data_IF_314270057618
#
_entry.id   IF_314270057618
#
_cell.length_a   1.000
_cell.length_b   1.000
_cell.length_c   1.000
_cell.angle_alpha   90.00
_cell.angle_beta   90.00
_cell.angle_gamma   90.00
#
_symmetry.space_group_name_H-M   'P 1'
#
loop_
_entity.id
_entity.type
_entity.pdbx_description
1 polymer ?
#
# COMPACT_ATOMS: atom_id res chain seq x y z
N UNK A 1 -4.87 0.08 15.70
CA UNK A 1 -4.41 -1.49 15.18
C UNK A 1 -3.46 -1.43 14.83
N UNK A 2 -2.22 -2.10 14.56
CA UNK A 2 -1.00 -2.26 13.89
C UNK A 2 -1.11 -2.86 12.90
N UNK A 3 -1.03 -1.97 11.82
CA UNK A 3 -1.08 -2.98 9.90
C UNK A 3 0.23 -2.61 9.51
N UNK A 4 0.74 -3.17 8.59
CA UNK A 4 2.29 -3.55 7.71
C UNK A 4 1.24 -3.16 6.15
N UNK A 5 2.28 -1.71 6.02
CA UNK A 5 1.85 -1.28 4.64
C UNK A 5 3.23 -1.72 3.77
N UNK A 6 3.17 -2.64 2.74
CA UNK A 6 3.70 -3.40 1.72
C UNK A 6 3.30 -2.33 0.27
N UNK A 7 4.96 -2.22 -0.56
CA UNK A 7 4.85 -1.26 -1.47
C UNK A 7 6.57 -2.20 -1.99
N UNK A 8 6.28 -2.84 -3.79
CA UNK A 8 7.19 -3.10 -4.14
C UNK A 8 8.41 -3.93 -3.27
N UNK A 9 7.92 -4.88 -2.28
CA UNK A 9 8.88 -5.21 -1.08
C UNK A 9 9.70 -4.34 -0.18
N UNK A 10 8.87 -2.99 -0.21
CA UNK A 10 9.12 -2.11 0.96
C UNK A 10 8.20 -1.96 2.26
N UNK A 11 8.51 -2.27 2.99
CA UNK A 11 7.47 -1.47 4.42
C UNK A 11 7.28 0.12 4.69
N UNK A 12 5.76 0.03 3.99
CA UNK A 12 5.90 1.70 4.12
C UNK A 12 5.44 2.35 6.13
N UNK A 13 5.90 3.28 6.29
CA UNK A 13 5.56 3.55 7.67
C UNK A 13 4.13 4.03 7.80
N UNK A 14 3.37 3.42 8.80
CA UNK A 14 2.16 3.76 8.86
C UNK A 14 1.73 5.24 9.30
N UNK A 15 0.75 5.90 8.16
CA UNK A 15 0.50 7.38 8.56
C UNK A 15 -0.38 7.38 9.77
N UNK A 16 -0.92 6.47 10.09
CA UNK A 16 -1.88 6.49 11.57
C UNK A 16 -3.23 5.70 10.89
N UNK A 17 -3.54 5.27 12.00
CA UNK A 17 -5.19 4.42 11.94
C UNK A 17 -6.18 5.36 11.24
N UNK A 18 -6.34 7.01 11.37
CA UNK A 18 -7.31 7.63 10.69
C UNK A 18 -6.97 7.64 8.80
N UNK A 19 -6.10 6.86 8.54
CA UNK A 19 -6.03 7.00 6.96
C UNK A 19 -6.76 5.44 6.90
N UNK A 20 -7.62 5.51 5.96
CA UNK A 20 -7.98 4.30 5.23
C UNK A 20 -6.91 3.49 4.35
N UNK A 21 -6.38 2.13 3.57
CA UNK A 21 -5.90 1.87 2.34
C UNK A 21 -5.59 2.87 1.07
N UNK A 22 -7.14 3.46 0.65
CA UNK A 22 -6.89 4.57 -0.29
C UNK A 22 -6.52 5.54 -0.07
N UNK A 23 -6.58 5.99 1.61
CA UNK A 23 -5.52 7.29 1.37
C UNK A 23 -4.48 7.62 1.67
N UNK A 24 -3.56 6.61 2.18
CA UNK A 24 -2.85 5.79 2.71
C UNK A 24 -1.53 5.91 0.99
N UNK A 25 -2.70 5.43 -0.11
CA UNK A 25 -1.96 5.20 -1.06
C UNK A 25 -1.73 6.00 -1.59
N UNK A 26 -2.88 7.52 -1.68
CA UNK A 26 -2.91 8.83 -2.08
C UNK A 26 -2.21 9.55 -1.93
N UNK A 27 -1.55 9.31 -0.25
CA UNK A 27 -0.53 9.83 0.59
C UNK A 27 0.76 9.84 -0.03
N UNK A 28 1.32 8.25 -0.09
CA UNK A 28 2.45 7.84 -0.72
C UNK A 28 2.50 8.42 -2.15
N UNK A 29 1.47 8.35 -2.88
CA UNK A 29 1.70 8.49 -4.16
C UNK A 29 2.51 9.83 -4.76
N UNK A 30 2.37 10.85 -4.23
CA UNK A 30 3.01 12.05 -4.18
C UNK A 30 4.77 11.66 -4.50
N UNK A 31 5.19 10.22 -3.09
CA UNK A 31 6.64 10.36 -3.40
C UNK A 31 6.80 9.06 -4.76
N UNK A 32 6.06 7.88 -4.11
CA UNK A 32 6.31 6.64 -5.22
C UNK A 32 4.48 6.68 -6.31
N UNK A 33 4.87 7.57 -7.16
CA UNK A 33 4.08 7.94 -8.24
C UNK A 33 3.07 6.49 -8.87
N UNK A 34 3.94 5.53 -8.89
CA UNK A 34 3.60 4.18 -8.88
C UNK A 34 2.04 3.56 -8.21
N UNK A 35 2.49 3.94 -6.76
CA UNK A 35 1.27 3.93 -6.17
C UNK A 35 -0.30 4.57 -6.88
N UNK A 36 0.04 5.31 -7.65
CA UNK A 36 -1.38 6.42 -7.98
C UNK A 36 -2.20 4.88 -8.87
N UNK A 37 -1.74 4.21 -9.93
CA UNK A 37 -2.12 3.29 -9.94
C UNK A 37 -2.45 1.60 -9.55
N UNK A 38 -2.11 1.65 -7.76
CA UNK A 38 -1.81 0.69 -8.03
C UNK A 38 -2.72 -0.27 -7.10
N UNK A 39 -3.16 -1.52 -7.52
CA UNK A 39 -4.31 -2.04 -6.79
C UNK A 39 -3.98 -2.41 -4.99
N UNK A 40 -4.76 -2.07 -4.27
CA UNK A 40 -4.84 -2.42 -2.81
C UNK A 40 -5.51 -3.77 -2.53
N UNK A 41 -4.61 -4.45 -1.82
CA UNK A 41 -4.30 -6.07 -1.42
C UNK A 41 -4.57 -6.32 0.15
N UNK A 42 -5.87 -6.39 0.98
CA UNK A 42 -5.64 -6.64 2.04
C UNK A 42 -5.74 -8.22 2.21
N UNK A 43 -4.54 -8.85 3.66
CA UNK A 43 -4.81 -9.54 3.89
C UNK A 43 -4.49 -9.94 5.35
N UNK A 44 -4.19 -11.02 6.20
CA UNK A 44 -4.10 -11.03 7.62
C UNK A 44 -2.70 -12.14 7.64
N UNK A 45 -1.99 -11.26 8.28
CA UNK A 45 -0.52 -12.48 8.44
C UNK A 45 -0.54 -12.67 9.75
N UNK A 46 -0.73 -14.02 10.41
CA UNK A 46 -0.50 -14.06 11.81
C UNK A 46 -0.94 -13.40 12.74
N UNK A 47 -2.41 -12.60 12.31
CA UNK A 47 -2.99 -11.98 13.20
C UNK A 47 -3.06 -10.54 13.32
N UNK A 48 -2.41 -9.97 12.35
CA UNK A 48 -1.58 -8.66 11.97
C UNK A 48 -2.30 -8.48 10.41
N UNK A 49 -2.84 -7.23 10.24
CA UNK A 49 -3.93 -6.78 9.12
C UNK A 49 -2.34 -6.03 7.81
N UNK A 50 -2.42 -6.86 6.86
CA UNK A 50 -1.33 -5.88 5.86
C UNK A 50 -1.92 -5.66 4.80
N UNK A 51 -1.25 -4.36 4.51
CA UNK A 51 -2.05 -4.14 2.85
C UNK A 51 -0.92 -3.98 1.97
N UNK A 52 -1.12 -4.34 1.09
CA UNK A 52 0.00 -4.54 0.16
C UNK A 52 -0.29 -3.69 -1.16
N UNK A 53 0.11 -2.58 -1.63
CA UNK A 53 0.12 -1.91 -3.10
C UNK A 53 0.90 -2.55 -3.85
N UNK A 54 0.01 -2.99 -4.69
CA UNK A 54 0.32 -3.63 -6.21
C UNK A 54 0.81 -2.62 -7.37
N UNK A 55 1.47 -2.03 -7.86
CA UNK A 55 1.43 -1.45 -8.93
C UNK A 55 0.96 -1.96 -10.41
N UNK A 56 0.57 -1.46 -11.70
CA UNK A 56 0.29 -1.85 -12.19
C UNK A 56 1.51 -2.22 -13.10
N UNK A 57 2.38 -3.03 -13.44
CA UNK A 57 3.06 -2.95 -14.17
C UNK A 57 2.55 -3.13 -15.39
N UNK A 58 2.63 -1.94 -16.04
CA UNK A 58 2.49 -1.55 -17.27
C UNK A 58 3.56 -2.85 -18.44
N UNK A 59 2.93 -4.06 -18.70
CA UNK A 59 3.27 -5.05 -19.94
C UNK A 59 3.24 -4.44 -21.21
N UNK A 60 4.72 -3.47 -21.20
CA UNK A 60 4.80 -2.90 -22.63
C UNK A 60 4.75 -4.20 -24.22
N UNK A 61 3.64 -4.51 -24.28
CA UNK A 61 3.50 -5.35 -25.70
C UNK A 61 3.86 -4.20 -26.59
#
# INVERSE_FOLDING_TARGET
MERILKFMGKVLPDPGPEFDPEAVRELYAAQYPQLASASIVEREEDGVRVVEFVPRVGTKG
#
